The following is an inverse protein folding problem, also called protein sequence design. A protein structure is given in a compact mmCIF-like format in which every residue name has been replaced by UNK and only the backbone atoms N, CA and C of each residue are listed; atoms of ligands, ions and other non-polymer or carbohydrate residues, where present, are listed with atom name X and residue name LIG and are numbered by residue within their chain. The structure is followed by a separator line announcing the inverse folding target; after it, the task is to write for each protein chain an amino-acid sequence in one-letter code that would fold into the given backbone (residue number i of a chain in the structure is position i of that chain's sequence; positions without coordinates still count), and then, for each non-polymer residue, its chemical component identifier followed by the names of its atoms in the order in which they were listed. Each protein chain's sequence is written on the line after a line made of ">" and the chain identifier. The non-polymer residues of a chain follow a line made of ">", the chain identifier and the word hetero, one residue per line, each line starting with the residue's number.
data_IF_467972951766
#
_entry.id   IF_467972951766
#
_cell.length_a   1.000
_cell.length_b   1.000
_cell.length_c   1.000
_cell.angle_alpha   90.00
_cell.angle_beta   90.00
_cell.angle_gamma   90.00
#
_symmetry.space_group_name_H-M   'P 1'
#
loop_
_entity.id
_entity.type
_entity.pdbx_description
1 polymer ?
#
# COMPACT_ATOMS: atom_id res chain seq x y z
N UNK A 1 21.11 -31.97 5.54
CA UNK A 1 19.77 -32.05 4.78
C UNK A 1 19.74 -30.33 3.90
N UNK A 2 19.10 -29.21 5.08
CA UNK A 2 19.20 -28.38 5.11
C UNK A 2 19.96 -27.39 3.73
N UNK A 3 21.48 -27.45 3.69
CA UNK A 3 22.29 -27.26 2.34
C UNK A 3 21.64 -27.57 1.15
N UNK A 4 21.18 -28.90 0.94
CA UNK A 4 20.72 -29.11 -0.07
C UNK A 4 19.39 -28.67 -0.32
N UNK A 5 18.04 -28.27 0.60
CA UNK A 5 17.08 -27.97 0.30
C UNK A 5 17.20 -26.04 -0.15
N UNK A 6 18.60 -25.54 0.28
CA UNK A 6 18.88 -24.04 -0.23
C UNK A 6 19.39 -24.16 -1.63
N UNK A 7 20.12 -25.01 -1.60
CA UNK A 7 20.92 -25.05 -3.28
C UNK A 7 19.75 -25.49 -4.53
N UNK A 8 18.65 -26.60 -4.16
CA UNK A 8 17.59 -26.42 -4.83
C UNK A 8 16.70 -25.52 -4.48
N UNK A 9 16.05 -24.58 -3.91
CA UNK A 9 15.73 -23.72 -3.68
C UNK A 9 15.63 -22.48 -4.62
N UNK A 10 17.06 -22.14 -4.66
CA UNK A 10 17.80 -21.34 -5.66
C UNK A 10 17.74 -21.68 -7.30
N UNK A 11 17.76 -23.33 -7.80
CA UNK A 11 17.19 -23.64 -8.69
C UNK A 11 15.70 -23.22 -9.54
N UNK A 12 15.33 -23.72 -8.13
CA UNK A 12 13.57 -24.25 -8.60
C UNK A 12 13.44 -22.59 -8.33
N UNK A 13 13.46 -21.47 -7.88
CA UNK A 13 13.11 -20.38 -8.12
C UNK A 13 13.23 -19.67 -9.45
N UNK A 14 14.71 -20.01 -10.09
CA UNK A 14 15.33 -19.43 -10.98
C UNK A 14 14.40 -19.99 -12.43
N UNK A 15 13.90 -21.48 -12.36
CA UNK A 15 13.34 -22.45 -13.03
C UNK A 15 11.79 -21.50 -12.87
N UNK A 16 10.99 -21.92 -12.07
CA UNK A 16 9.92 -21.50 -11.71
C UNK A 16 9.54 -19.65 -11.67
N UNK A 17 10.79 -18.61 -12.12
CA UNK A 17 10.73 -17.33 -12.65
C UNK A 17 10.77 -17.10 -13.78
N UNK A 18 11.32 -18.69 -14.50
CA UNK A 18 11.76 -18.14 -16.08
C UNK A 18 10.10 -19.15 -16.63
N UNK A 19 9.77 -19.79 -15.49
CA UNK A 19 8.13 -20.77 -16.54
C UNK A 19 7.01 -19.61 -16.17
N UNK A 20 7.17 -18.89 -15.56
CA UNK A 20 5.83 -17.81 -14.80
C UNK A 20 5.99 -16.98 -15.83
N UNK A 21 7.33 -16.00 -16.76
CA UNK A 21 7.62 -15.47 -17.57
C UNK A 21 7.23 -16.33 -18.81
N UNK A 22 7.17 -16.78 -19.32
CA UNK A 22 6.96 -17.95 -20.48
C UNK A 22 6.04 -18.67 -20.26
N UNK A 23 4.85 -18.82 -20.45
CA UNK A 23 3.58 -19.73 -19.69
C UNK A 23 3.87 -20.54 -21.30
N UNK A 24 3.74 -20.40 -22.33
CA UNK A 24 4.22 -21.27 -23.72
C UNK A 24 4.56 -22.41 -23.50
N UNK A 25 5.83 -22.74 -22.57
CA UNK A 25 6.29 -23.51 -22.23
C UNK A 25 6.14 -24.50 -21.01
N UNK A 26 4.82 -23.57 -20.93
CA UNK A 26 4.11 -25.33 -20.33
C UNK A 26 3.18 -26.06 -20.86
N UNK A 27 2.81 -25.23 -22.11
CA UNK A 27 1.91 -26.51 -23.07
C UNK A 27 2.58 -27.54 -23.38
N UNK A 28 3.71 -27.40 -23.78
CA UNK A 28 4.65 -28.88 -24.26
C UNK A 28 4.67 -29.99 -23.33
N UNK A 29 4.33 -29.76 -22.14
CA UNK A 29 5.00 -31.14 -21.39
C UNK A 29 4.07 -32.23 -20.76
N UNK A 30 3.41 -33.20 -21.57
CA UNK A 30 2.88 -34.20 -21.41
C UNK A 30 3.05 -35.16 -20.14
N UNK A 31 3.79 -34.49 -19.27
CA UNK A 31 4.01 -35.10 -18.09
C UNK A 31 3.09 -35.10 -16.75
N UNK A 32 1.83 -34.37 -17.08
CA UNK A 32 0.73 -34.00 -15.38
C UNK A 32 -0.41 -35.04 -16.12
N UNK A 33 -0.52 -36.07 -17.43
CA UNK A 33 -1.37 -36.48 -17.65
C UNK A 33 -1.86 -37.88 -16.55
N UNK A 34 -1.29 -37.70 -15.22
CA UNK A 34 -1.71 -38.52 -14.47
C UNK A 34 -2.30 -38.14 -13.34
N UNK A 35 -3.29 -37.58 -13.30
CA UNK A 35 -4.66 -37.68 -12.50
C UNK A 35 -5.56 -36.83 -13.07
N UNK A 36 -6.53 -37.64 -13.85
CA UNK A 36 -8.00 -37.19 -14.29
C UNK A 36 -8.52 -37.72 -12.94
N UNK A 37 -9.16 -36.86 -12.19
CA UNK A 37 -10.34 -36.93 -11.34
C UNK A 37 -11.24 -35.54 -10.81
N UNK A 38 -12.12 -35.72 -11.54
CA UNK A 38 -12.95 -34.78 -11.55
C UNK A 38 -12.54 -33.31 -11.34
N UNK A 39 -12.78 -31.99 -11.82
CA UNK A 39 -13.59 -30.87 -11.97
C UNK A 39 -13.19 -30.04 -10.81
N UNK A 40 -11.98 -29.57 -10.26
CA UNK A 40 -11.11 -28.24 -9.56
C UNK A 40 -10.98 -27.30 -10.49
N UNK A 41 -11.09 -26.14 -9.88
CA UNK A 41 -11.26 -24.88 -10.53
C UNK A 41 -9.36 -24.17 -9.49
N UNK A 42 -8.15 -24.86 -10.77
CA UNK A 42 -7.09 -24.45 -10.29
C UNK A 42 -6.23 -24.87 -10.76
N UNK A 43 -5.26 -25.28 -12.14
CA UNK A 43 -4.12 -26.08 -12.52
C UNK A 43 -2.96 -24.92 -11.27
N UNK A 44 -2.42 -25.99 -10.62
CA UNK A 44 -1.64 -25.23 -9.76
C UNK A 44 -0.56 -24.95 -10.66
N UNK A 45 0.25 -24.03 -10.61
CA UNK A 45 1.15 -23.20 -11.13
C UNK A 45 2.31 -24.12 -10.20
N UNK A 46 3.71 -24.51 -11.36
CA UNK A 46 4.68 -24.76 -11.17
C UNK A 46 5.83 -24.50 -9.80
N UNK A 47 5.48 -22.84 -9.79
CA UNK A 47 5.81 -21.92 -9.10
C UNK A 47 5.22 -22.39 -7.31
N UNK A 48 3.67 -22.45 -7.17
CA UNK A 48 2.60 -23.10 -5.93
C UNK A 48 3.47 -24.83 -5.89
N UNK A 49 3.93 -25.24 -6.51
CA UNK A 49 4.04 -26.81 -6.23
C UNK A 49 5.73 -26.66 -5.74
N UNK A 50 6.64 -25.59 -6.48
CA UNK A 50 7.54 -24.98 -5.71
C UNK A 50 7.97 -24.13 -4.67
N UNK A 51 6.83 -23.35 -4.15
CA UNK A 51 6.63 -22.80 -2.83
C UNK A 51 6.12 -24.29 -1.97
N UNK A 52 5.11 -24.93 -2.56
CA UNK A 52 4.74 -25.93 -1.34
C UNK A 52 5.73 -26.93 -0.63
N UNK A 53 6.93 -27.14 -1.55
CA UNK A 53 7.97 -27.82 -1.31
C UNK A 53 8.51 -27.06 -0.50
N UNK A 54 9.10 -25.97 -0.09
CA UNK A 54 9.37 -25.31 0.66
C UNK A 54 8.88 -25.16 1.85
N UNK A 55 7.16 -24.66 2.06
CA UNK A 55 6.47 -24.67 2.87
C UNK A 55 6.38 -25.99 3.78
N UNK A 56 6.56 -26.78 3.01
CA UNK A 56 6.72 -28.51 3.86
C UNK A 56 8.21 -28.27 4.24
N UNK A 57 9.36 -27.86 4.00
CA UNK A 57 10.11 -28.02 5.11
C UNK A 57 10.66 -26.80 5.84
N UNK A 58 10.12 -25.80 5.37
CA UNK A 58 9.29 -24.75 6.83
C UNK A 58 8.92 -25.22 7.73
N UNK A 59 7.74 -25.83 7.42
CA UNK A 59 6.42 -26.62 8.36
C UNK A 59 7.11 -27.39 9.45
N UNK A 60 8.23 -28.31 8.78
CA UNK A 60 9.04 -29.47 9.45
C UNK A 60 10.09 -28.85 10.49
N UNK A 61 10.85 -27.22 9.99
CA UNK A 61 11.48 -26.66 10.85
C UNK A 61 10.54 -26.46 12.17
N UNK A 62 9.18 -25.90 11.99
CA UNK A 62 8.53 -25.19 12.74
C UNK A 62 8.00 -26.25 13.95
N UNK A 63 7.85 -27.43 13.68
CA UNK A 63 7.48 -28.41 14.41
C UNK A 63 8.50 -28.73 15.43
N UNK A 64 9.60 -28.66 15.31
CA UNK A 64 11.03 -28.66 15.97
C UNK A 64 10.97 -30.45 16.84
N UNK A 65 11.71 -29.92 18.04
CA UNK A 65 11.52 -31.52 18.70
C UNK A 65 10.46 -31.62 19.55
N UNK A 66 9.62 -32.57 19.73
CA UNK A 66 8.41 -32.56 20.92
C UNK A 66 8.84 -32.45 21.76
N UNK A 67 7.94 -31.62 22.99
CA UNK A 67 7.89 -30.90 24.00
C UNK A 67 8.79 -30.31 24.60
N UNK A 68 10.00 -28.97 23.88
CA UNK A 68 10.42 -28.03 23.49
C UNK A 68 9.84 -26.88 23.46
N UNK A 69 9.81 -25.79 24.30
CA UNK A 69 8.91 -24.62 24.27
C UNK A 69 9.81 -23.60 23.02
N UNK A 70 8.61 -22.99 22.53
CA UNK A 70 9.21 -21.90 21.54
C UNK A 70 10.19 -20.79 22.08
N UNK A 71 10.48 -20.40 23.38
CA UNK A 71 11.03 -19.74 24.06
C UNK A 71 12.80 -19.45 24.15
N UNK A 72 12.56 -21.33 23.91
CA UNK A 72 13.89 -22.33 24.07
C UNK A 72 14.81 -21.50 22.91
N UNK A 73 16.53 -21.28 23.06
CA UNK A 73 17.20 -21.22 22.17
C UNK A 73 17.44 -22.28 21.16
N UNK A 74 17.57 -22.37 20.19
CA UNK A 74 17.66 -23.69 19.15
C UNK A 74 19.42 -24.01 19.35
N UNK A 75 19.36 -25.33 19.35
CA UNK A 75 20.84 -25.79 19.34
C UNK A 75 20.95 -26.24 18.29
N UNK A 76 22.85 -26.69 18.01
CA UNK A 76 23.29 -26.53 16.76
C UNK A 76 22.52 -28.21 15.94
N UNK A 77 22.01 -29.08 16.59
CA UNK A 77 21.24 -30.62 15.99
C UNK A 77 20.02 -29.46 16.01
N UNK A 78 18.85 -29.05 16.32
CA UNK A 78 17.84 -28.22 16.42
C UNK A 78 17.60 -28.34 14.78
N UNK A 79 16.02 -28.82 14.33
CA UNK A 79 15.51 -28.45 13.16
C UNK A 79 15.21 -26.82 12.82
N UNK A 80 14.80 -26.31 14.28
CA UNK A 80 14.53 -25.28 14.20
C UNK A 80 15.51 -23.71 13.89
N UNK A 81 16.89 -24.14 14.27
CA UNK A 81 17.48 -23.25 13.45
C UNK A 81 17.25 -23.02 11.83
N UNK A 82 17.10 -23.99 10.93
CA UNK A 82 16.47 -23.92 9.98
C UNK A 82 15.01 -23.42 9.54
N UNK A 83 14.24 -22.95 10.27
CA UNK A 83 12.87 -21.67 10.10
C UNK A 83 13.24 -20.94 9.38
N UNK A 84 13.87 -19.65 9.89
CA UNK A 84 13.94 -18.40 9.27
C UNK A 84 15.20 -18.56 7.34
N UNK A 85 15.46 -19.50 7.38
CA UNK A 85 16.64 -19.81 6.21
C UNK A 85 15.51 -20.41 5.01
N UNK A 86 14.51 -21.55 5.50
CA UNK A 86 13.58 -21.92 5.00
C UNK A 86 12.53 -20.33 4.59
N UNK A 87 12.13 -20.29 5.83
CA UNK A 87 11.04 -18.91 5.48
C UNK A 87 11.35 -18.25 4.33
N UNK A 88 13.27 -17.49 4.28
CA UNK A 88 13.37 -16.40 4.03
C UNK A 88 13.66 -17.48 1.89
N UNK A 89 13.63 -18.76 2.03
CA UNK A 89 14.25 -18.89 0.42
C UNK A 89 12.51 -18.89 -0.08
N UNK A 90 11.59 -19.41 0.74
CA UNK A 90 9.51 -19.46 0.71
C UNK A 90 9.30 -17.93 -0.09
N UNK A 91 9.49 -17.52 0.73
CA UNK A 91 8.94 -16.08 0.67
C UNK A 91 9.77 -14.99 -0.88
N UNK A 92 11.35 -15.64 -0.77
CA UNK A 92 11.87 -14.88 -1.84
C UNK A 92 11.22 -15.44 -2.77
N UNK A 93 10.96 -16.93 -3.18
CA UNK A 93 10.02 -17.10 -4.58
C UNK A 93 8.70 -16.95 -4.60
N UNK A 94 8.00 -16.54 -3.88
CA UNK A 94 6.52 -16.30 -3.85
C UNK A 94 6.66 -15.08 -4.01
N UNK A 95 7.22 -13.93 -3.81
CA UNK A 95 7.94 -12.42 -3.89
C UNK A 95 8.26 -12.46 -5.85
N UNK A 96 9.28 -13.02 -6.06
CA UNK A 96 9.43 -13.42 -7.50
C UNK A 96 8.47 -13.48 -8.52
N UNK A 97 7.73 -14.53 -8.40
CA UNK A 97 6.59 -15.23 -8.82
C UNK A 97 5.06 -13.82 -8.57
N UNK A 98 5.21 -12.87 -7.74
CA UNK A 98 4.25 -11.87 -7.68
C UNK A 98 2.84 -12.03 -6.49
N UNK A 99 2.92 -13.74 -5.89
CA UNK A 99 2.18 -14.26 -5.37
C UNK A 99 2.00 -14.20 -3.69
N UNK A 100 2.79 -12.83 -3.20
CA UNK A 100 2.97 -12.19 -2.28
C UNK A 100 1.86 -12.72 -1.08
N UNK A 101 0.28 -12.44 -1.39
CA UNK A 101 -0.49 -12.52 -0.53
C UNK A 101 -0.56 -14.37 -0.02
N UNK A 102 0.00 -15.31 -0.32
CA UNK A 102 0.35 -16.90 -0.32
C UNK A 102 1.26 -16.62 1.02
N UNK A 103 1.99 -15.45 1.30
CA UNK A 103 2.65 -15.67 2.33
C UNK A 103 2.15 -15.45 3.79
N UNK A 104 1.03 -14.97 4.04
CA UNK A 104 0.12 -15.29 5.06
C UNK A 104 0.14 -15.89 6.14
N UNK A 105 -0.30 -17.19 5.60
CA UNK A 105 -0.48 -18.55 6.61
C UNK A 105 1.38 -18.74 6.78
N UNK A 106 2.39 -18.34 6.51
CA UNK A 106 3.60 -18.56 6.94
C UNK A 106 4.01 -18.03 7.81
N UNK A 107 3.30 -16.36 7.82
CA UNK A 107 3.55 -15.41 8.75
C UNK A 107 3.14 -15.55 9.95
N UNK A 108 2.00 -16.18 10.13
CA UNK A 108 0.76 -16.33 11.36
C UNK A 108 1.24 -17.88 11.90
N UNK A 109 2.17 -18.60 10.77
CA UNK A 109 2.49 -19.84 11.68
C UNK A 109 4.10 -19.55 12.27
N UNK A 110 4.81 -18.40 12.02
CA UNK A 110 6.24 -17.96 12.63
C UNK A 110 5.69 -16.92 13.72
N UNK A 111 4.76 -16.63 14.06
CA UNK A 111 3.60 -15.56 15.20
C UNK A 111 3.54 -16.53 16.26
N UNK A 112 2.87 -17.82 15.92
CA UNK A 112 2.72 -18.93 16.55
C UNK A 112 3.43 -19.24 17.52
N UNK A 113 4.49 -20.08 16.68
CA UNK A 113 5.19 -21.24 16.70
C UNK A 113 6.67 -20.50 17.07
N UNK A 114 7.10 -19.95 16.08
CA UNK A 114 8.83 -19.46 15.97
C UNK A 114 9.50 -19.00 17.52
N UNK A 115 10.68 -18.98 17.73
CA UNK A 115 11.37 -18.88 18.60
C UNK A 115 11.78 -17.15 18.85
N UNK A 116 12.01 -16.60 19.30
CA UNK A 116 12.13 -15.07 19.56
C UNK A 116 13.43 -15.03 17.88
N UNK A 117 13.33 -13.91 16.88
CA UNK A 117 13.98 -13.42 16.07
C UNK A 117 15.40 -13.20 16.58
N UNK A 118 15.72 -13.05 18.04
CA UNK A 118 16.88 -12.63 18.61
C UNK A 118 17.95 -13.71 18.59
N UNK A 119 17.29 -14.64 18.47
CA UNK A 119 18.25 -16.09 18.24
C UNK A 119 19.25 -16.37 17.35
N UNK A 120 18.60 -16.38 16.09
CA UNK A 120 19.03 -16.20 14.60
C UNK A 120 20.13 -15.20 14.22
N UNK A 121 20.70 -15.99 13.43
CA UNK A 121 21.38 -14.75 12.70
C UNK A 121 21.61 -13.59 11.79
N UNK A 122 21.63 -12.19 12.14
CA UNK A 122 21.58 -10.84 12.02
C UNK A 122 21.37 -11.22 10.16
N UNK A 123 22.42 -12.10 9.43
CA UNK A 123 21.47 -12.06 7.80
C UNK A 123 20.01 -12.75 7.89
N UNK A 124 19.49 -13.81 8.58
CA UNK A 124 18.82 -14.40 8.22
C UNK A 124 17.32 -13.27 9.16
N UNK A 125 17.62 -12.73 10.49
CA UNK A 125 16.76 -12.08 10.41
C UNK A 125 16.22 -10.61 9.63
N UNK A 126 17.32 -10.28 9.06
CA UNK A 126 17.56 -8.60 8.03
C UNK A 126 16.43 -9.16 7.17
N UNK A 127 16.95 -10.50 6.20
CA UNK A 127 16.17 -10.75 5.42
C UNK A 127 14.47 -11.15 5.48
N UNK A 128 14.54 -11.92 6.99
CA UNK A 128 13.10 -12.02 6.99
C UNK A 128 12.15 -10.82 7.21
N UNK A 129 12.51 -10.09 7.59
CA UNK A 129 12.34 -8.29 8.40
C UNK A 129 11.79 -8.10 6.95
N UNK A 130 13.08 -7.56 6.36
CA UNK A 130 12.75 -7.03 4.80
C UNK A 130 11.11 -7.51 4.23
N UNK A 131 11.43 -9.12 4.21
CA UNK A 131 9.97 -9.69 3.50
C UNK A 131 8.87 -9.58 3.94
N UNK A 132 8.65 -9.39 5.56
CA UNK A 132 7.87 -9.28 6.40
C UNK A 132 7.20 -7.70 6.05
N UNK A 133 8.14 -6.63 6.04
CA UNK A 133 8.07 -5.01 6.10
C UNK A 133 7.38 -5.17 4.65
N UNK A 134 8.17 -5.85 3.30
CA UNK A 134 7.37 -5.68 1.71
C UNK A 134 5.62 -6.24 2.19
N UNK A 135 4.95 -7.53 2.66
CA UNK A 135 4.29 -7.63 2.59
C UNK A 135 3.68 -6.93 2.99
N UNK A 136 3.67 -6.38 4.59
CA UNK A 136 2.79 -4.79 5.20
C UNK A 136 2.70 -3.77 4.49
N UNK A 137 3.53 -3.60 3.66
CA UNK A 137 3.52 -2.65 2.69
C UNK A 137 2.67 -2.69 1.42
N UNK A 138 2.61 -4.18 0.90
CA UNK A 138 1.68 -4.30 -0.03
C UNK A 138 0.19 -4.57 0.34
N UNK A 139 0.13 -4.73 1.65
CA UNK A 139 -1.25 -4.54 2.81
C UNK A 139 -1.74 -3.18 2.60
N UNK A 140 -0.86 -2.14 2.53
CA UNK A 140 -0.99 -0.84 3.15
C UNK A 140 -0.90 -0.47 4.90
N UNK A 141 -0.26 -1.45 5.21
CA UNK A 141 0.21 -1.28 6.76
C UNK A 141 1.16 -0.20 6.83
N UNK A 142 1.30 0.69 6.43
CA UNK A 142 2.64 1.72 6.55
C UNK A 142 3.26 1.71 8.11
N UNK A 143 2.81 1.81 9.26
CA UNK A 143 3.24 1.77 10.56
C UNK A 143 4.14 0.64 10.97
N UNK A 144 3.44 -1.10 10.38
CA UNK A 144 3.94 -1.75 10.67
C UNK A 144 4.80 -1.96 9.94
N UNK A 145 4.97 -1.75 8.31
CA UNK A 145 6.40 -1.77 7.59
C UNK A 145 7.00 -0.71 7.98
N UNK A 146 7.18 0.37 8.55
CA UNK A 146 7.91 0.63 9.24
C UNK A 146 8.84 1.14 10.21
N UNK A 147 7.92 0.02 11.08
CA UNK A 147 8.62 -0.77 12.21
C UNK A 147 9.56 -1.98 12.21
N UNK A 148 9.16 -2.46 11.37
CA UNK A 148 9.70 -3.59 10.88
C UNK A 148 10.75 -3.29 9.96
N UNK A 149 10.77 -2.55 9.20
CA UNK A 149 11.78 -1.82 8.22
C UNK A 149 13.04 -1.38 8.90
N UNK A 150 12.27 -0.45 10.04
CA UNK A 150 13.90 0.35 10.63
C UNK A 150 14.61 -0.49 11.52
N UNK A 151 13.47 -2.09 12.48
CA UNK A 151 14.67 -3.04 12.46
C UNK A 151 15.54 -3.20 11.51
N UNK A 152 15.10 -3.83 10.31
CA UNK A 152 15.98 -4.37 9.79
C UNK A 152 17.05 -3.73 9.20
N UNK A 153 16.59 -2.51 8.98
CA UNK A 153 17.86 -1.43 8.72
C UNK A 153 18.89 -1.28 9.63
N UNK A 154 18.63 -0.95 11.05
CA UNK A 154 18.73 -0.79 12.12
C UNK A 154 20.55 -2.15 12.12
N UNK A 155 19.83 -3.62 11.68
CA UNK A 155 20.39 -5.11 12.20
C UNK A 155 21.22 -5.14 10.58
N UNK A 156 21.42 -4.71 9.89
CA UNK A 156 21.46 -4.72 8.38
C UNK A 156 23.12 -4.19 8.46
N UNK A 157 24.64 -4.71 8.26
CA UNK A 157 25.45 -4.49 8.24
C UNK A 157 26.41 -3.19 7.23
N UNK A 158 26.81 -2.26 7.62
CA UNK A 158 26.92 -1.26 7.28
C UNK A 158 27.47 -1.18 5.54
N UNK A 159 28.41 -2.28 5.54
CA UNK A 159 29.32 -2.26 4.10
C UNK A 159 28.24 -3.52 3.02
N UNK A 160 26.79 -3.65 3.41
CA UNK A 160 25.74 -4.41 3.04
C UNK A 160 25.05 -3.28 2.13
N UNK A 161 25.50 -2.48 1.40
CA UNK A 161 25.33 -0.99 0.91
C UNK A 161 23.64 -1.84 0.19
N UNK A 162 23.87 -2.77 -0.92
CA UNK A 162 22.58 -3.05 -1.72
C UNK A 162 21.72 -3.65 -1.16
N UNK A 163 21.92 -4.37 -0.04
CA UNK A 163 20.56 -4.75 0.46
C UNK A 163 20.15 -3.85 1.32
N UNK A 164 21.07 -2.36 2.41
CA UNK A 164 20.67 -1.51 3.07
C UNK A 164 19.91 -0.60 2.07
N UNK A 165 20.25 -0.55 0.58
CA UNK A 165 19.33 0.22 -0.44
C UNK A 165 17.69 -0.59 -0.71
N UNK A 166 17.95 -1.67 -0.82
CA UNK A 166 16.38 -2.25 -1.19
C UNK A 166 15.72 -2.37 0.53
N UNK A 167 16.05 -2.58 1.40
CA UNK A 167 15.57 -2.02 2.73
C UNK A 167 15.05 -0.14 2.63
N UNK A 168 15.98 0.11 2.40
CA UNK A 168 15.69 1.97 2.87
C UNK A 168 14.59 2.36 1.54
N UNK A 169 14.29 1.68 0.65
CA UNK A 169 13.63 1.96 -0.24
C UNK A 169 12.20 2.09 0.18
N UNK A 170 11.93 0.78 0.76
CA UNK A 170 10.56 0.80 1.27
C UNK A 170 10.06 1.43 2.52
N UNK A 171 11.24 1.80 3.12
CA UNK A 171 11.27 2.12 4.44
C UNK A 171 11.13 3.85 3.95
N UNK A 172 11.78 4.25 3.60
CA UNK A 172 11.02 6.09 2.99
C UNK A 172 10.17 5.74 2.21
N UNK A 173 9.68 5.08 0.95
CA UNK A 173 8.02 5.27 0.74
C UNK A 173 7.22 4.90 1.88
N UNK A 174 7.35 3.57 3.21
CA UNK A 174 6.25 3.76 4.17
C UNK A 174 6.45 5.44 5.25
N UNK A 175 7.62 5.47 5.26
CA UNK A 175 7.66 7.08 6.14
C UNK A 175 7.11 8.17 5.46
N UNK A 176 6.93 8.13 4.06
CA UNK A 176 6.34 9.22 3.30
C UNK A 176 4.39 8.99 3.47
N UNK A 177 4.42 7.63 3.42
CA UNK A 177 3.13 7.30 3.15
C UNK A 177 2.43 8.16 4.93
N UNK A 178 2.96 7.85 5.79
CA UNK A 178 2.80 8.26 7.09
C UNK A 178 3.06 9.60 7.26
N UNK A 179 3.79 10.51 6.41
CA UNK A 179 3.88 11.95 6.97
C UNK A 179 4.98 12.05 7.16
N UNK A 180 6.36 11.53 7.37
CA UNK A 180 7.43 11.65 8.35
C UNK A 180 8.54 11.57 6.90
N UNK A 181 9.39 12.37 6.24
CA UNK A 181 10.39 12.81 5.23
C UNK A 181 11.71 12.49 6.00
N UNK A 182 12.50 12.17 5.41
CA UNK A 182 13.68 11.97 5.54
C UNK A 182 14.57 12.64 5.51
N UNK A 183 15.58 12.99 6.69
CA UNK A 183 16.68 13.70 7.10
C UNK A 183 17.68 13.77 6.21
N UNK A 184 18.32 15.01 5.92
CA UNK A 184 19.76 15.59 5.01
C UNK A 184 20.78 14.28 5.81
N UNK A 185 21.01 13.67 7.05
CA UNK A 185 21.87 12.97 7.45
C UNK A 185 21.52 11.45 7.23
N UNK A 186 20.02 11.39 6.78
CA UNK A 186 20.22 9.90 6.19
C UNK A 186 20.34 10.02 4.83
N UNK A 187 20.24 10.89 4.18
CA UNK A 187 20.14 11.17 2.33
C UNK A 187 21.76 11.56 1.95
N UNK A 188 22.75 11.77 3.04
CA UNK A 188 24.30 11.51 2.59
C UNK A 188 24.86 10.35 2.74
N UNK A 189 23.89 9.40 2.96
CA UNK A 189 24.56 8.21 3.08
C UNK A 189 24.92 7.20 1.54
N UNK A 190 25.58 6.32 1.39
CA UNK A 190 25.73 5.62 0.20
C UNK A 190 24.72 5.08 -0.41
N UNK A 191 24.33 4.42 0.69
CA UNK A 191 22.89 3.31 0.06
C UNK A 191 21.82 4.67 -0.31
N UNK A 192 22.01 5.54 -0.08
CA UNK A 192 20.87 6.98 -0.02
C UNK A 192 21.16 7.55 -1.44
N UNK A 193 22.05 7.46 -1.78
CA UNK A 193 22.23 8.32 -3.02
C UNK A 193 21.48 8.41 -4.15
N UNK A 194 21.22 7.41 -4.58
CA UNK A 194 20.72 6.84 -5.89
C UNK A 194 18.77 7.24 -5.55
N UNK A 195 18.15 6.86 -4.53
CA UNK A 195 17.44 6.61 -3.86
C UNK A 195 17.04 7.89 -3.38
N UNK A 196 17.53 9.04 -3.10
CA UNK A 196 17.15 10.21 -2.35
C UNK A 196 17.20 11.11 -3.63
N UNK A 197 17.54 10.60 -4.84
CA UNK A 197 17.41 11.09 -6.21
C UNK A 197 15.85 11.25 -6.15
N UNK A 198 15.29 9.95 -6.15
CA UNK A 198 14.08 10.06 -6.76
C UNK A 198 12.49 10.71 -5.58
N UNK A 199 13.22 10.42 -3.91
CA UNK A 199 12.75 10.88 -2.96
C UNK A 199 12.43 12.25 -2.83
N UNK A 200 13.65 12.56 -2.57
CA UNK A 200 13.39 14.45 -2.40
C UNK A 200 12.53 15.08 -2.95
N UNK A 201 12.54 14.86 -4.45
CA UNK A 201 11.66 15.59 -5.35
C UNK A 201 10.38 15.59 -4.98
N UNK A 202 9.81 14.29 -4.66
CA UNK A 202 8.73 13.83 -4.37
C UNK A 202 8.00 14.82 -3.00
N UNK A 203 9.17 14.48 -1.88
CA UNK A 203 8.69 15.40 -0.68
C UNK A 203 8.58 17.07 -1.09
N UNK A 204 9.45 17.12 -1.46
CA UNK A 204 9.17 18.67 -2.03
C UNK A 204 8.08 18.85 -2.69
N UNK A 205 7.56 18.43 -3.58
CA UNK A 205 6.30 18.16 -4.17
C UNK A 205 4.92 18.33 -3.27
N UNK A 206 4.97 17.45 -1.99
CA UNK A 206 4.33 17.06 -1.01
C UNK A 206 4.09 18.48 -0.03
N UNK A 207 5.13 19.00 0.30
CA UNK A 207 5.33 19.69 1.12
C UNK A 207 5.15 21.40 0.39
N UNK A 208 4.98 21.32 -0.57
CA UNK A 208 4.77 22.50 -1.63
C UNK A 208 2.19 22.53 -1.91
N UNK A 209 2.15 21.35 -1.76
CA UNK A 209 0.68 20.92 -1.70
C UNK A 209 0.58 20.99 -3.60
N UNK A 210 1.42 20.50 -4.75
CA UNK A 210 0.90 20.87 -6.24
C UNK A 210 1.09 19.57 -6.59
N UNK A 211 -0.50 19.66 -7.05
CA UNK A 211 -1.15 18.19 -7.00
C UNK A 211 -0.77 17.67 -8.61
N UNK A 212 -0.96 19.27 -9.55
CA UNK A 212 -0.60 19.17 -11.11
C UNK A 212 0.66 17.95 -11.35
N UNK A 213 1.99 18.81 -10.15
CA UNK A 213 3.40 18.30 -10.28
C UNK A 213 3.37 16.74 -9.84
N UNK A 214 2.39 16.50 -8.65
CA UNK A 214 2.38 15.32 -8.00
C UNK A 214 1.87 14.22 -8.66
N UNK A 215 1.03 14.20 -9.46
CA UNK A 215 0.21 13.63 -10.49
C UNK A 215 0.95 13.04 -11.48
N UNK A 216 1.98 14.50 -12.32
CA UNK A 216 3.34 14.19 -12.90
C UNK A 216 4.45 13.59 -12.89
N UNK A 217 4.97 13.66 -11.66
CA UNK A 217 6.26 12.93 -11.02
C UNK A 217 5.95 11.55 -10.99
N UNK A 218 4.37 11.34 -10.29
CA UNK A 218 4.06 9.60 -10.17
C UNK A 218 3.57 8.71 -10.88
N UNK A 219 3.44 9.87 -12.21
CA UNK A 219 2.85 9.33 -13.22
C UNK A 219 3.34 7.73 -14.37
N UNK A 220 2.43 7.18 -14.61
CA UNK A 220 3.38 5.45 -15.15
C UNK A 220 4.21 5.33 -16.24
N UNK A 221 3.99 7.12 -16.87
CA UNK A 221 5.36 7.24 -18.28
C UNK A 221 5.96 7.99 -17.99
N UNK A 222 5.81 8.45 -16.81
CA UNK A 222 7.17 9.63 -16.01
C UNK A 222 8.19 8.62 -15.85
N UNK A 223 9.85 9.11 -15.54
CA UNK A 223 11.25 8.52 -15.45
C UNK A 223 10.80 8.02 -13.88
N UNK A 224 10.45 8.81 -13.37
CA UNK A 224 10.24 8.77 -11.53
C UNK A 224 9.24 7.64 -11.64
N UNK A 225 7.88 6.99 -11.60
CA UNK A 225 6.51 6.47 -11.94
C UNK A 225 7.48 4.91 -12.23
N UNK A 226 8.51 5.00 -13.66
CA UNK A 226 8.43 3.75 -13.95
C UNK A 226 9.53 3.06 -12.98
N UNK A 227 10.74 4.46 -12.11
CA UNK A 227 11.45 3.63 -10.99
C UNK A 227 10.64 2.89 -10.10
N UNK A 228 9.31 3.69 -9.81
CA UNK A 228 8.79 3.16 -8.45
C UNK A 228 7.58 2.52 -8.89
N UNK A 229 7.47 2.34 -9.88
CA UNK A 229 6.52 0.99 -10.25
C UNK A 229 7.65 -0.27 -10.45
N UNK A 230 8.68 -0.34 -10.84
CA UNK A 230 9.72 -1.36 -10.62
C UNK A 230 10.36 -1.54 -9.24
N UNK A 231 10.03 -1.30 -9.12
CA UNK A 231 9.72 -1.23 -6.99
C UNK A 231 8.84 -1.74 -6.45
N UNK A 232 7.38 -1.72 -6.65
CA UNK A 232 6.33 -2.34 -6.31
C UNK A 232 6.02 -1.04 -5.14
N UNK A 233 6.22 0.21 -5.24
CA UNK A 233 5.96 1.48 -4.24
C UNK A 233 5.12 2.44 -5.20
N UNK A 234 4.75 2.41 -6.69
CA UNK A 234 4.21 3.24 -7.18
C UNK A 234 2.45 4.19 -6.57
N UNK A 235 1.86 2.83 -6.67
CA UNK A 235 0.36 3.28 -6.34
C UNK A 235 0.07 3.26 -5.08
N UNK A 236 1.10 3.01 -3.78
CA UNK A 236 0.68 3.04 -2.73
C UNK A 236 1.31 4.59 -1.69
N UNK A 237 2.06 4.86 -3.05
CA UNK A 237 2.40 6.20 -2.97
C UNK A 237 1.48 7.17 -3.28
N UNK A 238 1.10 6.99 -4.46
CA UNK A 238 0.19 7.61 -5.47
C UNK A 238 -1.02 8.23 -4.37
N UNK A 239 -1.95 6.91 -4.00
CA UNK A 239 -3.06 7.06 -3.27
C UNK A 239 -3.07 7.24 -1.61
N UNK A 240 -2.10 7.14 -1.08
CA UNK A 240 -1.76 7.74 0.27
C UNK A 240 -1.20 9.22 0.31
N UNK A 241 -0.27 9.69 -0.24
CA UNK A 241 0.75 10.73 -0.47
C UNK A 241 -0.22 12.06 -1.25
N UNK A 242 -1.32 11.62 -1.78
CA UNK A 242 -2.25 12.73 -2.42
C UNK A 242 -3.05 13.29 -0.58
N UNK A 243 -3.90 12.67 -0.20
CA UNK A 243 -4.07 13.11 1.26
C UNK A 243 -2.86 13.75 1.52
N UNK A 244 -2.06 13.99 1.60
CA UNK A 244 -1.14 14.69 2.48
C UNK A 244 -0.84 15.52 1.16
N UNK A 245 -0.59 15.72 -0.19
CA UNK A 245 -0.64 16.69 -1.09
C UNK A 245 -1.73 17.41 -0.48
N UNK A 246 -3.13 17.13 -0.61
CA UNK A 246 -4.26 18.12 -0.55
C UNK A 246 -4.45 18.50 0.88
N UNK A 247 -3.67 18.40 2.17
CA UNK A 247 -3.44 18.60 3.50
C UNK A 247 -2.64 20.13 3.24
N UNK A 248 -1.48 20.28 2.20
CA UNK A 248 -0.48 20.79 1.94
C UNK A 248 -1.18 21.97 1.44
N UNK A 249 -2.19 21.55 0.33
CA UNK A 249 -2.57 22.81 -0.42
C UNK A 249 -3.39 23.40 0.37
N UNK A 250 -4.35 23.26 0.98
CA UNK A 250 -5.49 23.64 2.22
C UNK A 250 -4.62 24.78 3.24
N UNK A 251 -3.33 24.07 3.70
CA UNK A 251 -2.26 24.49 4.69
C UNK A 251 -1.98 25.93 4.01
N UNK A 252 -1.35 25.42 2.56
CA UNK A 252 -0.47 26.72 1.98
C UNK A 252 -1.43 28.02 0.97
N UNK A 253 -3.01 27.43 1.07
CA UNK A 253 -4.04 27.91 0.82
C UNK A 253 -4.35 29.25 2.29
N UNK A 254 -4.45 28.48 2.93
CA UNK A 254 -4.89 28.95 4.53
C UNK A 254 -3.61 30.43 4.62
N UNK A 255 -2.15 30.07 4.48
CA UNK A 255 -1.27 31.07 4.44
C UNK A 255 -1.11 32.06 3.66
N UNK A 256 -1.62 32.34 2.37
CA UNK A 256 -1.19 32.80 1.55
C UNK A 256 -3.02 34.16 1.99
N UNK A 257 -4.01 33.38 1.85
CA UNK A 257 -5.55 34.00 1.28
C UNK A 257 -6.50 33.35 2.66
N UNK A 258 -6.11 32.86 3.62
CA UNK A 258 -6.91 32.70 5.03
C UNK A 258 -7.34 33.67 5.97
N UNK A 259 -8.37 34.11 6.78
CA UNK A 259 -8.31 34.76 7.45
C UNK A 259 -8.14 34.47 8.66
N UNK A 260 -6.79 35.33 9.29
CA UNK A 260 -6.31 34.99 10.44
C UNK A 260 -6.84 35.07 11.89
N UNK A 261 -7.87 35.37 12.02
CA UNK A 261 -8.56 35.90 13.15
C UNK A 261 -8.57 37.52 13.57
N UNK A 262 -9.57 38.13 14.01
CA UNK A 262 -9.04 39.17 14.95
C UNK A 262 -10.09 38.68 16.46
N UNK A 263 -10.11 40.14 17.12
CA UNK A 263 -10.71 40.03 18.33
C UNK A 263 -12.52 39.50 18.36
N UNK A 264 -12.67 38.12 18.67
CA UNK A 264 -14.21 37.73 18.65
C UNK A 264 -14.46 36.80 16.77
N UNK A 265 -13.72 36.79 16.01
CA UNK A 265 -13.60 36.18 14.69
C UNK A 265 -12.85 35.20 14.77
N UNK A 266 -13.56 33.81 14.21
CA UNK A 266 -12.45 32.37 14.02
C UNK A 266 -12.66 32.60 13.28
N UNK A 267 -10.54 32.25 12.99
CA UNK A 267 -10.10 32.25 11.73
C UNK A 267 -10.76 31.38 10.71
N UNK A 268 -10.76 31.43 9.40
CA UNK A 268 -11.64 30.50 8.59
C UNK A 268 -10.40 30.95 7.04
N UNK A 269 -10.96 29.65 6.18
CA UNK A 269 -10.61 29.94 4.80
C UNK A 269 -11.94 29.41 4.09
N UNK A 270 -12.31 30.13 2.93
CA UNK A 270 -12.93 29.94 1.89
C UNK A 270 -12.26 29.02 1.08
N UNK A 271 -13.45 27.89 0.63
CA UNK A 271 -13.20 26.52 0.13
C UNK A 271 -12.95 27.12 -1.14
N UNK A 272 -13.40 28.08 -1.85
CA UNK A 272 -13.18 28.37 -3.44
C UNK A 272 -11.68 28.75 -3.54
N UNK A 273 -11.45 28.95 -2.49
CA UNK A 273 -9.51 29.65 -3.20
C UNK A 273 -8.72 28.19 -3.25
N UNK A 274 -9.09 27.47 -2.54
CA UNK A 274 -8.71 25.64 -2.45
C UNK A 274 -8.79 25.30 -3.85
N UNK A 275 -10.15 25.34 -4.39
CA UNK A 275 -11.02 24.71 -5.38
C UNK A 275 -10.07 25.64 -6.52
N UNK A 276 -10.00 27.06 -6.67
CA UNK A 276 -9.41 27.79 -7.70
C UNK A 276 -7.33 27.16 -7.64
N UNK A 277 -6.81 26.98 -6.51
CA UNK A 277 -5.12 26.69 -6.53
C UNK A 277 -5.24 24.93 -6.74
N UNK A 278 -6.15 24.27 -6.50
CA UNK A 278 -6.54 22.73 -6.93
C UNK A 278 -6.42 22.61 -8.64
N UNK A 279 -7.43 23.41 -9.13
CA UNK A 279 -7.76 23.49 -10.53
C UNK A 279 -6.45 24.38 -11.83
N UNK A 280 -6.13 25.18 -11.02
CA UNK A 280 -4.72 25.64 -11.75
C UNK A 280 -3.46 24.47 -11.31
N UNK A 281 -3.71 24.13 -10.35
CA UNK A 281 -2.48 23.18 -10.28
C UNK A 281 -2.62 21.76 -11.52
N UNK A 282 -3.92 21.36 -11.65
CA UNK A 282 -4.35 20.21 -12.23
C UNK A 282 -4.41 20.99 -14.10
N UNK A 283 -4.98 21.70 -14.71
CA UNK A 283 -4.61 22.58 -15.73
C UNK A 283 -3.48 22.75 -16.43
N UNK A 284 -2.34 23.07 -15.67
CA UNK A 284 -1.08 22.87 -16.19
C UNK A 284 -0.57 21.10 -16.45
N UNK A 285 -1.02 20.59 -16.26
CA UNK A 285 -0.95 18.99 -16.56
C UNK A 285 -1.56 18.68 -18.00
N UNK A 286 -2.77 19.51 -17.98
CA UNK A 286 -3.73 19.15 -19.56
C UNK A 286 -2.84 20.14 -20.40
N UNK A 287 -2.23 21.24 -20.50
CA UNK A 287 -1.70 22.25 -21.65
C UNK A 287 -0.27 22.18 -21.63
N UNK A 288 0.33 20.80 -20.89
CA UNK A 288 1.79 20.27 -21.15
C UNK A 288 2.06 19.04 -22.17
N UNK A 289 0.60 18.43 -21.86
CA UNK A 289 0.62 17.44 -22.68
C UNK A 289 -0.81 17.25 -23.71
N UNK A 290 -0.27 17.62 -24.65
CA UNK A 290 -1.65 17.49 -25.91
C UNK A 290 -1.72 15.86 -26.19
N UNK A 291 -1.97 14.87 -25.03
CA UNK A 291 -1.61 13.57 -24.84
C UNK A 291 -2.11 13.03 -23.77
N UNK A 292 -3.61 12.90 -23.22
CA UNK A 292 -4.38 12.02 -22.26
C UNK A 292 -3.80 11.83 -21.05
N UNK A 293 -4.74 12.98 -20.43
CA UNK A 293 -4.31 12.45 -18.78
C UNK A 293 -5.76 11.45 -18.92
N UNK A 294 -5.89 10.26 -18.37
CA UNK A 294 -6.74 8.89 -18.09
C UNK A 294 -7.26 9.16 -17.01
N UNK A 295 -8.28 10.63 -16.92
CA UNK A 295 -9.46 9.71 -15.91
C UNK A 295 -9.49 8.35 -16.24
N UNK A 296 -10.43 7.34 -15.52
CA UNK A 296 -10.96 6.04 -16.32
C UNK A 296 -11.91 6.41 -17.07
N UNK A 297 -11.77 7.30 -18.38
CA UNK A 297 -12.85 7.17 -19.22
C UNK A 297 -12.62 5.52 -19.85
N UNK A 298 -13.75 4.85 -19.18
CA UNK A 298 -13.73 4.03 -20.16
C UNK A 298 -13.89 4.25 -21.50
N UNK A 299 -12.72 3.32 -21.75
CA UNK A 299 -12.33 3.28 -23.58
C UNK A 299 -13.36 2.81 -24.41
N UNK A 300 -15.15 3.17 -24.66
CA UNK A 300 -15.49 2.82 -25.19
C UNK A 300 -15.51 2.70 -26.81
N UNK A 301 -14.59 1.84 -27.40
CA UNK A 301 -13.82 1.77 -28.84
C UNK A 301 -14.08 0.13 -29.09
N UNK A 302 -15.27 -0.33 -28.21
CA UNK A 302 -15.78 -2.02 -28.77
C UNK A 302 -17.49 -1.37 -28.00
N UNK A 303 -18.52 -0.77 -29.28
CA UNK A 303 -19.79 -1.35 -29.41
C UNK A 303 -20.10 -2.19 -30.11
N UNK A 304 -20.48 -3.21 -29.66
CA UNK A 304 -20.49 -4.34 -30.36
C UNK A 304 -21.72 -3.66 -31.21
N UNK A 305 -21.82 -4.45 -32.83
CA UNK A 305 -22.41 -3.30 -34.35
C UNK A 305 -23.87 -3.56 -33.47
N UNK A 306 -24.69 -4.78 -32.78
CA UNK A 306 -26.00 -5.10 -32.09
C UNK A 306 -26.58 -4.30 -31.39
N UNK A 307 -25.44 -3.10 -30.50
CA UNK A 307 -25.54 -2.49 -29.78
C UNK A 307 -25.41 -0.84 -29.94
N UNK A 308 -25.03 -1.10 -31.25
CA UNK A 308 -24.34 0.64 -32.08
C UNK A 308 -25.22 1.78 -31.47
N UNK A 309 -26.73 1.51 -31.36
CA UNK A 309 -28.47 2.34 -31.21
C UNK A 309 -28.97 1.96 -30.42
N UNK A 310 -28.24 1.58 -29.51
CA UNK A 310 -28.73 1.68 -27.44
C UNK A 310 -29.03 2.91 -27.10
N UNK A 311 -28.11 4.11 -27.07
CA UNK A 311 -28.27 5.25 -26.97
C UNK A 311 -29.71 5.62 -27.56
N UNK A 312 -30.15 5.69 -28.66
CA UNK A 312 -30.70 6.21 -29.82
C UNK A 312 -31.81 5.18 -29.14
N UNK A 313 -32.05 3.89 -29.07
CA UNK A 313 -33.43 3.20 -28.25
C UNK A 313 -33.99 3.70 -27.30
N UNK A 314 -32.82 3.78 -26.17
CA UNK A 314 -33.26 4.56 -24.89
C UNK A 314 -33.69 5.92 -25.02
N UNK A 315 -33.21 6.41 -25.53
CA UNK A 315 -33.79 8.02 -26.28
C UNK A 315 -35.46 7.90 -26.52
N UNK A 316 -35.13 7.09 -27.37
CA UNK A 316 -36.82 7.03 -28.67
C UNK A 316 -37.54 5.93 -27.20
N UNK A 317 -37.57 5.46 -26.63
CA UNK A 317 -38.37 4.43 -25.54
C UNK A 317 -38.32 4.99 -23.86
N UNK A 318 -37.72 5.76 -23.75
CA UNK A 318 -37.34 6.26 -22.26
C UNK A 318 -37.08 5.44 -21.20
N UNK A 319 -36.04 4.61 -21.45
CA UNK A 319 -36.02 3.05 -20.57
C UNK A 319 -34.75 3.93 -19.78
N UNK A 320 -35.08 3.33 -18.59
CA UNK A 320 -33.96 4.16 -17.60
C UNK A 320 -32.79 3.06 -17.22
N UNK A 321 -31.79 2.89 -17.77
CA UNK A 321 -31.46 1.55 -16.92
C UNK A 321 -30.34 1.42 -15.77
N UNK A 322 -30.39 2.35 -15.23
CA UNK A 322 -29.84 2.49 -13.72
C UNK A 322 -31.24 1.85 -12.65
N UNK A 323 -32.28 1.84 -12.87
CA UNK A 323 -34.06 2.00 -12.06
C UNK A 323 -34.50 0.67 -12.73
N UNK A 324 -34.47 0.48 -13.51
CA UNK A 324 -34.80 -0.69 -14.82
C UNK A 324 -36.47 0.07 -15.15
N UNK A 325 -36.68 1.01 -15.18
CA UNK A 325 -38.39 1.82 -15.40
C UNK A 325 -38.17 2.56 -16.56
N UNK A 326 -39.32 3.07 -17.30
CA UNK A 326 -39.54 3.19 -18.41
C UNK A 326 -40.57 4.93 -17.90
N UNK A 327 -39.66 5.67 -18.61
CA UNK A 327 -40.56 7.00 -18.10
C UNK A 327 -41.41 7.41 -19.51
N UNK A 328 -42.77 7.81 -19.06
CA UNK A 328 -43.60 7.88 -19.78
C UNK A 328 -43.97 9.43 -20.59
N UNK A 329 -42.88 10.23 -19.57
CA UNK A 329 -42.82 11.70 -20.00
C UNK A 329 -42.12 12.07 -21.26
N UNK A 330 -40.72 11.14 -21.28
CA UNK A 330 -39.58 11.92 -22.33
C UNK A 330 -39.65 11.03 -23.43
N UNK A 331 -40.92 11.01 -24.46
CA UNK A 331 -40.59 10.95 -25.81
C UNK A 331 -40.40 12.05 -26.57
N UNK A 332 -39.43 12.42 -26.81
CA UNK A 332 -38.82 13.19 -28.00
C UNK A 332 -38.55 14.60 -27.84
N UNK A 333 -37.64 15.04 -26.98
CA UNK A 333 -37.30 16.28 -26.21
C UNK A 333 -35.50 16.11 -25.97
N UNK A 334 -34.75 16.78 -27.07
CA UNK A 334 -33.49 17.21 -27.24
C UNK A 334 -32.93 17.45 -25.70
N UNK A 335 -31.62 16.51 -25.39
CA UNK A 335 -31.22 16.81 -24.14
C UNK A 335 -30.10 17.87 -24.37
N UNK A 336 -29.95 18.87 -24.04
CA UNK A 336 -28.93 20.03 -24.35
C UNK A 336 -27.79 19.11 -23.46
N UNK A 337 -26.49 19.05 -24.63
CA UNK A 337 -25.75 18.80 -24.29
C UNK A 337 -24.70 19.59 -23.05
N UNK A 338 -24.21 18.41 -22.11
CA UNK A 338 -23.90 18.83 -21.10
C UNK A 338 -22.25 19.52 -21.16
N UNK A 339 -22.59 20.87 -21.02
CA UNK A 339 -21.12 21.42 -21.59
C UNK A 339 -20.13 21.25 -20.82
N UNK A 340 -18.79 20.62 -21.87
CA UNK A 340 -17.94 20.35 -21.26
C UNK A 340 -16.85 21.02 -21.09
N UNK A 341 -17.50 21.56 -19.99
CA UNK A 341 -16.14 22.91 -19.25
C UNK A 341 -16.70 23.12 -17.69
N UNK A 342 -17.01 21.55 -17.14
CA UNK A 342 -16.70 21.56 -15.36
C UNK A 342 -15.29 21.70 -14.77
N UNK A 343 -14.66 22.85 -14.67
CA UNK A 343 -13.04 23.06 -13.92
C UNK A 343 -13.19 22.26 -12.80
N UNK A 344 -12.64 21.03 -13.09
CA UNK A 344 -12.65 20.14 -11.95
C UNK A 344 -11.03 20.79 -11.21
N UNK A 345 -11.18 20.51 -10.47
CA UNK A 345 -12.37 19.53 -9.09
C UNK A 345 -13.28 20.16 -8.47
N UNK A 346 -14.50 19.67 -8.30
CA UNK A 346 -15.78 20.65 -8.12
C UNK A 346 -15.50 21.51 -6.88
N UNK A 347 -16.92 21.84 -6.31
CA UNK A 347 -16.79 22.45 -5.06
C UNK A 347 -17.00 21.16 -4.09
N UNK A 348 -17.95 20.68 -4.49
CA UNK A 348 -18.39 19.00 -3.92
C UNK A 348 -17.26 18.18 -3.54
N UNK A 349 -16.42 18.14 -4.50
CA UNK A 349 -14.81 17.09 -4.03
C UNK A 349 -14.14 18.01 -3.44
N UNK A 350 -13.67 19.15 -3.42
CA UNK A 350 -13.38 20.04 -2.37
C UNK A 350 -13.79 19.79 -0.85
N UNK A 351 -14.68 20.10 -1.10
CA UNK A 351 -15.46 20.16 0.11
C UNK A 351 -15.09 18.76 0.89
N UNK A 352 -15.65 17.22 0.07
CA UNK A 352 -15.66 16.13 0.36
C UNK A 352 -14.04 15.81 1.14
N UNK A 353 -13.08 15.92 0.21
CA UNK A 353 -11.62 16.24 0.46
C UNK A 353 -11.24 16.72 1.86
N UNK A 354 -11.72 18.13 2.45
CA UNK A 354 -11.59 18.48 3.15
C UNK A 354 -11.77 18.19 4.78
N UNK A 355 -13.16 17.74 4.32
CA UNK A 355 -14.00 16.85 5.48
C UNK A 355 -13.31 15.61 5.68
N UNK A 356 -12.73 14.59 5.05
CA UNK A 356 -11.83 13.84 5.17
C UNK A 356 -11.12 13.95 5.62
N UNK A 357 -10.00 14.69 5.74
CA UNK A 357 -9.20 15.06 6.12
C UNK A 357 -9.39 15.73 7.30
N UNK A 358 -10.19 16.16 8.00
CA UNK A 358 -11.27 16.72 9.38
C UNK A 358 -11.12 14.95 9.79
N UNK A 359 -12.23 14.32 9.46
CA UNK A 359 -12.03 13.37 10.00
C UNK A 359 -11.20 12.09 9.99
N UNK A 360 -9.62 12.29 9.25
CA UNK A 360 -8.60 12.15 9.57
C UNK A 360 -7.35 12.57 10.67
N UNK A 361 -8.28 13.85 10.89
CA UNK A 361 -7.72 14.48 12.18
C UNK A 361 -6.14 15.30 11.81
N UNK A 362 -6.72 14.98 10.03
CA UNK A 362 -5.08 15.91 9.53
C UNK A 362 -5.31 16.92 9.54
N UNK A 363 -6.78 17.84 9.40
CA UNK A 363 -6.70 19.16 9.98
C UNK A 363 -7.64 18.77 11.12
N UNK A 364 -8.12 20.35 11.74
CA UNK A 364 -8.63 20.36 13.17
C UNK A 364 -9.34 22.18 13.19
N UNK A 365 -10.98 21.22 12.31
CA UNK A 365 -11.65 22.32 12.28
C UNK A 365 -12.92 21.65 12.23
N UNK A 366 -14.08 23.08 10.96
CA UNK A 366 -15.11 22.53 10.67
C UNK A 366 -15.41 23.36 9.81
N UNK A 367 -16.09 22.29 8.96
CA UNK A 367 -16.91 22.73 7.36
C UNK A 367 -18.17 23.72 7.14
N UNK A 368 -18.29 24.89 6.68
CA UNK A 368 -20.03 24.39 6.27
C UNK A 368 -20.12 25.00 4.90
N UNK A 369 -21.22 24.11 4.55
CA UNK A 369 -21.86 23.91 3.03
C UNK A 369 -22.43 25.52 2.69
N UNK A 370 -23.46 25.65 3.40
CA UNK A 370 -24.00 27.02 2.53
C UNK A 370 -23.23 28.03 2.16
N UNK A 371 -22.03 28.22 2.79
CA UNK A 371 -20.93 29.30 2.36
C UNK A 371 -19.69 28.87 2.92
N UNK A 372 -19.10 28.04 1.63
CA UNK A 372 -18.28 26.80 1.52
C UNK A 372 -16.92 27.65 2.35
N UNK A 373 -16.45 27.05 3.50
CA UNK A 373 -15.40 27.56 4.51
C UNK A 373 -15.10 26.78 5.45
N UNK A 374 -13.50 26.30 5.68
CA UNK A 374 -13.25 26.01 6.84
C UNK A 374 -12.77 26.87 8.07
N UNK A 375 -13.14 26.24 8.75
CA UNK A 375 -13.40 27.20 10.56
C UNK A 375 -12.20 26.34 11.11
N UNK A 376 -11.22 27.42 11.91
CA UNK A 376 -10.11 26.46 12.61
C UNK A 376 -10.37 27.61 14.14
N UNK A 377 -11.45 26.85 14.70
CA UNK A 377 -11.62 27.67 16.69
C UNK A 377 -10.69 27.20 17.14
N UNK A 378 -10.62 27.82 18.69
CA UNK A 378 -9.27 27.73 19.31
C UNK A 378 -8.18 27.79 19.42
N UNK A 379 -8.00 29.23 17.95
CA UNK A 379 -6.43 29.28 17.64
C UNK A 379 -5.78 30.54 18.38
N UNK A 380 -6.60 30.81 19.23
CA UNK A 380 -6.26 31.97 20.11
C UNK A 380 -5.19 31.11 21.64
N UNK A 381 -6.19 30.12 22.31
CA UNK A 381 -5.60 29.02 22.91
C UNK A 381 -4.02 28.39 22.26
N UNK A 382 -4.01 27.96 21.65
CA UNK A 382 -2.86 27.22 20.75
C UNK A 382 -2.06 27.75 19.87
N UNK A 383 -2.12 28.78 20.25
CA UNK A 383 -0.58 30.08 20.12
C UNK A 383 -0.90 30.12 18.54
N UNK A 384 -2.44 30.15 17.69
CA UNK A 384 -1.83 30.90 16.46
C UNK A 384 -3.12 29.98 15.63
N UNK A 385 -3.77 30.08 14.60
CA UNK A 385 -4.67 28.85 13.83
C UNK A 385 -3.35 28.58 13.42
N UNK A 386 -2.46 28.06 12.85
CA UNK A 386 -1.38 26.97 12.52
C UNK A 386 -1.01 25.75 13.15
N UNK A 387 -1.17 26.63 14.64
CA UNK A 387 -0.96 25.31 15.43
C UNK A 387 -2.61 24.80 15.91
N UNK A 388 -3.09 25.05 15.69
CA UNK A 388 -4.65 24.90 16.28
C UNK A 388 -4.78 24.20 15.07
N UNK A 389 -5.17 24.58 13.71
CA UNK A 389 -5.77 23.85 12.76
C UNK A 389 -4.82 22.71 12.00
N UNK A 390 -3.65 22.75 11.96
CA UNK A 390 -3.12 22.14 10.71
C UNK A 390 -1.42 21.11 11.95
N UNK A 391 -2.33 20.07 12.52
CA UNK A 391 -1.35 19.20 13.51
C UNK A 391 -0.24 18.77 12.79
N UNK A 392 1.08 17.88 13.34
CA UNK A 392 1.80 17.20 12.15
C UNK A 392 1.47 15.68 11.94
N UNK A 393 1.10 15.65 10.71
CA UNK A 393 0.43 14.68 10.01
C UNK A 393 1.22 13.15 10.41
N UNK A 394 2.79 12.77 11.19
CA UNK A 394 3.39 11.61 11.64
C UNK A 394 2.53 11.60 12.98
N UNK A 395 2.42 12.68 13.84
CA UNK A 395 1.94 12.79 15.18
C UNK A 395 0.59 12.28 15.36
N UNK A 396 -0.01 12.69 14.50
CA UNK A 396 -1.94 12.73 14.32
C UNK A 396 -1.98 10.51 13.96
N UNK A 397 -1.35 10.42 12.71
CA UNK A 397 -1.08 9.47 12.58
C UNK A 397 -0.86 8.14 13.85
N UNK A 398 0.52 8.12 14.13
CA UNK A 398 1.13 7.96 15.60
C UNK A 398 0.00 7.75 16.08
N UNK A 399 -0.57 9.14 16.98
CA UNK A 399 -1.74 8.91 18.03
C UNK A 399 -2.88 7.79 18.13
N UNK A 400 -3.15 7.53 16.42
CA UNK A 400 -4.37 6.92 16.38
C UNK A 400 -3.63 5.49 16.17
N UNK A 401 -2.53 5.03 16.70
CA UNK A 401 -1.70 3.79 16.95
C UNK A 401 -2.18 3.56 18.34
N UNK A 402 -2.77 1.89 18.22
CA UNK A 402 -3.26 1.05 19.26
C UNK A 402 -1.71 0.39 19.69
N UNK A 403 -1.19 0.30 20.88
CA UNK A 403 0.22 -0.68 20.90
C UNK A 403 -0.16 -1.77 20.68
N UNK A 404 -0.56 -2.31 19.21
CA UNK A 404 -0.36 -3.60 18.56
C UNK A 404 0.75 -4.06 18.34
N UNK A 405 1.30 -4.84 18.90
CA UNK A 405 2.35 -6.08 18.10
C UNK A 405 2.17 -5.79 16.73
N UNK A 406 3.44 -6.16 15.85
CA UNK A 406 3.28 -6.45 14.76
C UNK A 406 3.42 -7.28 14.62
N UNK A 407 2.00 -8.55 13.69
CA UNK A 407 1.91 -9.88 12.69
C UNK A 407 3.49 -9.78 12.59
N UNK A 408 3.93 -11.07 12.88
CA UNK A 408 4.90 -11.70 12.10
C UNK A 408 6.30 -11.42 12.88
N UNK A 409 6.25 -10.22 13.82
CA UNK A 409 7.33 -9.73 14.65
C UNK A 409 7.70 -10.20 16.01
N UNK A 410 8.39 -11.42 15.70
CA UNK A 410 8.59 -12.49 16.95
C UNK A 410 9.84 -11.67 18.19
N UNK A 411 9.12 -11.14 19.30
CA UNK A 411 10.28 -10.65 19.91
C UNK A 411 10.03 -10.92 21.74
N UNK A 412 10.80 -11.43 22.37
CA UNK A 412 10.93 -11.84 23.80
C UNK A 412 9.97 -10.73 24.47
N UNK A 413 9.20 -9.80 24.26
CA UNK A 413 8.63 -9.00 25.03
C UNK A 413 7.17 -9.71 24.80
N UNK A 414 6.77 -9.74 23.60
CA UNK A 414 5.78 -10.11 23.06
C UNK A 414 5.30 -11.41 23.00
N UNK A 415 6.09 -12.23 23.79
CA UNK A 415 5.82 -14.26 23.84
C UNK A 415 5.36 -14.06 25.20
N UNK A 416 5.41 -13.21 26.06
CA UNK A 416 5.21 -13.01 27.58
C UNK A 416 3.52 -12.56 27.59
N UNK A 417 2.81 -11.65 26.76
CA UNK A 417 1.73 -11.12 26.90
C UNK A 417 0.29 -11.67 26.90
N UNK A 418 0.73 -12.98 25.92
CA UNK A 418 -0.51 -13.69 25.41
C UNK A 418 0.38 -15.42 25.92
N UNK A 419 0.04 -16.03 26.35
CA UNK A 419 0.44 -17.56 26.62
C UNK A 419 -0.74 -18.11 25.43
N UNK A 420 -0.56 -18.63 24.54
CA UNK A 420 -1.62 -19.10 23.58
C UNK A 420 -2.51 -19.62 23.74
N UNK A 421 -3.51 -19.28 23.34
CA UNK A 421 -4.95 -20.09 23.93
C UNK A 421 -4.61 -20.72 22.19
N UNK A 422 -4.21 -22.05 22.46
CA UNK A 422 -4.01 -23.60 21.75
C UNK A 422 -5.43 -24.50 22.73
N UNK A 423 -6.27 -23.43 21.49
CA UNK A 423 -8.04 -24.11 20.62
C UNK A 423 -7.60 -26.03 20.84
N UNK A 424 -7.56 -26.76 21.66
CA UNK A 424 -7.78 -28.22 21.32
C UNK A 424 -9.05 -28.19 20.72
N UNK A 425 -9.06 -28.44 19.48
CA UNK A 425 -10.02 -29.14 19.06
C UNK A 425 -10.29 -30.80 18.81
N UNK A 426 -9.63 -31.37 19.90
CA UNK A 426 -9.88 -32.79 20.57
C UNK A 426 -12.13 -32.58 21.24
N UNK A 427 -12.54 -33.05 19.71
CA UNK A 427 -13.86 -33.21 20.49
C UNK A 427 -14.62 -32.41 19.99
N UNK A 428 -15.06 -31.50 18.66
CA UNK A 428 -15.99 -30.67 17.91
C UNK A 428 -16.93 -31.90 17.04
N UNK A 429 -17.92 -32.26 17.63
CA UNK A 429 -18.97 -33.36 16.91
C UNK A 429 -19.74 -32.54 15.31
N UNK A 430 -19.31 -32.91 14.37
CA UNK A 430 -19.89 -32.28 12.92
C UNK A 430 -21.09 -31.31 12.88
N UNK A 431 -21.48 -29.94 12.83
CA UNK A 431 -22.29 -29.70 12.33
C UNK A 431 -23.41 -29.90 11.71
N UNK A 432 -24.75 -30.87 11.89
CA UNK A 432 -25.73 -31.63 10.52
C UNK A 432 -25.69 -32.75 11.19
N UNK A 433 -26.31 -32.78 12.47
CA UNK A 433 -27.06 -34.24 12.91
C UNK A 433 -28.40 -33.48 13.15
#
# INVERSE_FOLDING_TARGET
>A
MIPIVLSFSRTLAVVATNLDRNPSLIRSTSLTATQDADDAPGKVSFVEDAANVLRDAFIKCLAGSPGVQRTTRPSADDKRIGIYLTANSCLKLLLQCRKLRNAQQMFSSIDAQSPPLSYYPAAQRVTYLYYLGRYHFANNHFRRTQAVLQKAYEQCHRQAIKHRRLILTYLLAANICIGRFPSSALLSRPEASDIGQMFLPLCRIIQSGDLGRFHQYLDIDSVSGKWFLKRSVLLQLQDRCEIIVWRSLVRRTFLLSGFMGEEKKVPFLRLLYVRHAASWALKRLKSGNGGGVSAVSIEEDYVDPEFADIDAAINETGFEPETGQYLDEYIGQHVPAVGEHEDLPTMAEVESVVLSLIQQGLLRGFTLHTNPRFAIPGSQKAGGPMRAGFPSVWSVIMSKATEQVVPGLVEEGNLSSEGGRVVRIFGARPAGA
#
